data_IF_141142866189
#
_entry.id   IF_141142866189
#
_cell.length_a   1.000
_cell.length_b   1.000
_cell.length_c   1.000
_cell.angle_alpha   90.00
_cell.angle_beta   90.00
_cell.angle_gamma   90.00
#
_symmetry.space_group_name_H-M   'P 1'
#
loop_
_entity.id
_entity.type
_entity.pdbx_description
1 polymer ?
#
# COMPACT_ATOMS: atom_id res chain seq x y z
N UNK A 1 45.50 -21.34 1.15
CA UNK A 1 44.93 -20.01 1.82
C UNK A 1 44.09 -19.71 0.88
N UNK A 2 42.87 -19.88 1.84
CA UNK A 2 41.35 -19.11 1.58
C UNK A 2 41.35 -17.90 1.41
N UNK A 3 41.27 -17.03 0.33
CA UNK A 3 40.69 -15.86 0.96
C UNK A 3 39.26 -15.38 1.08
N UNK A 4 39.36 -14.49 2.63
CA UNK A 4 37.79 -14.72 2.84
C UNK A 4 37.24 -13.84 2.14
N UNK A 5 35.83 -14.00 1.65
CA UNK A 5 35.17 -13.55 0.71
C UNK A 5 34.59 -12.08 1.74
N UNK A 6 34.34 -10.52 1.35
CA UNK A 6 34.29 -9.68 2.35
C UNK A 6 32.53 -9.72 1.98
N UNK A 7 31.93 -10.16 3.28
CA UNK A 7 30.63 -9.64 3.61
C UNK A 7 30.24 -8.36 3.30
N UNK A 8 29.68 -7.95 2.06
CA UNK A 8 29.13 -6.97 2.46
C UNK A 8 27.67 -6.82 3.83
N UNK A 9 27.89 -5.98 4.63
CA UNK A 9 26.90 -6.10 5.48
C UNK A 9 25.77 -5.48 4.64
N UNK A 10 24.98 -5.95 4.91
CA UNK A 10 23.82 -5.83 4.10
C UNK A 10 23.13 -4.41 4.71
N UNK A 11 23.36 -3.68 4.45
CA UNK A 11 22.51 -2.12 5.10
C UNK A 11 21.22 -2.22 4.60
N UNK A 12 20.51 -2.59 6.02
CA UNK A 12 18.63 -3.16 6.35
C UNK A 12 17.87 -1.44 6.03
N UNK A 13 17.41 -1.86 4.81
CA UNK A 13 16.52 -0.67 4.29
C UNK A 13 15.85 -0.32 5.09
N UNK A 14 15.54 0.95 5.79
CA UNK A 14 14.91 1.46 6.61
C UNK A 14 13.44 1.19 6.65
N UNK A 15 12.68 0.00 8.07
CA UNK A 15 11.18 0.06 7.60
C UNK A 15 10.23 1.63 7.42
N UNK A 16 9.54 1.40 6.35
CA UNK A 16 8.80 2.62 6.34
C UNK A 16 7.47 2.31 7.82
N UNK A 17 7.63 3.20 8.45
CA UNK A 17 6.66 3.38 9.65
C UNK A 17 5.46 3.26 8.86
N UNK A 18 4.87 2.65 10.01
CA UNK A 18 3.11 2.29 9.74
C UNK A 18 2.44 3.13 10.92
N UNK A 19 1.38 4.44 10.67
CA UNK A 19 0.83 4.93 11.54
C UNK A 19 0.05 4.12 12.85
N UNK A 20 -0.06 4.16 14.18
CA UNK A 20 -0.99 3.86 14.90
C UNK A 20 -2.69 3.67 14.28
N UNK A 21 -3.48 2.97 14.88
CA UNK A 21 -4.66 3.07 14.43
C UNK A 21 -5.72 4.46 14.69
N UNK A 22 -5.31 5.12 16.16
CA UNK A 22 -5.55 6.65 16.54
C UNK A 22 -4.84 7.52 15.85
N UNK A 23 -3.80 6.97 14.97
CA UNK A 23 -2.99 8.03 14.16
C UNK A 23 -3.99 8.27 12.83
N UNK A 24 -4.26 7.17 12.37
CA UNK A 24 -4.81 7.09 11.18
C UNK A 24 -6.25 7.26 11.09
N UNK A 25 -6.60 7.23 12.42
CA UNK A 25 -8.02 8.02 12.09
C UNK A 25 -8.10 9.57 12.28
N UNK A 26 -7.12 10.11 13.15
CA UNK A 26 -6.97 11.87 12.99
C UNK A 26 -6.49 11.54 11.85
N UNK A 27 -5.26 11.23 11.25
CA UNK A 27 -5.21 11.46 9.67
C UNK A 27 -6.27 11.33 8.58
N UNK A 28 -6.88 10.87 8.71
CA UNK A 28 -8.37 10.45 8.13
C UNK A 28 -9.34 11.47 7.88
N UNK A 29 -8.97 12.35 9.69
CA UNK A 29 -10.30 13.02 9.44
C UNK A 29 -10.06 14.63 8.74
N UNK A 30 -8.41 14.83 9.25
CA UNK A 30 -7.80 15.92 8.25
C UNK A 30 -7.52 15.94 6.87
N UNK A 31 -7.36 15.09 6.64
CA UNK A 31 -7.73 14.67 4.74
C UNK A 31 -9.23 14.75 4.17
N UNK A 32 -10.25 14.37 4.87
CA UNK A 32 -11.54 14.60 5.11
C UNK A 32 -12.18 15.78 5.01
N UNK A 33 -11.39 16.51 5.89
CA UNK A 33 -11.86 18.42 5.91
C UNK A 33 -11.00 19.01 4.86
N UNK A 34 -10.09 18.69 4.55
CA UNK A 34 -9.55 19.20 3.50
C UNK A 34 -10.19 19.42 2.13
N UNK A 35 -10.51 18.82 1.87
CA UNK A 35 -11.47 18.24 0.23
C UNK A 35 -11.11 17.70 -0.50
N UNK A 36 -9.69 17.50 0.08
CA UNK A 36 -8.23 17.23 -0.92
C UNK A 36 -8.76 16.10 -1.55
N UNK A 37 -9.60 14.97 -1.38
CA UNK A 37 -9.40 13.60 -1.06
C UNK A 37 -11.25 12.76 -0.88
N UNK A 38 -11.78 12.21 -1.82
CA UNK A 38 -12.68 11.35 -2.11
C UNK A 38 -12.48 9.65 -1.25
N UNK A 39 -11.06 9.66 -1.47
CA UNK A 39 -10.60 8.37 -1.35
C UNK A 39 -10.48 8.08 0.53
N UNK A 40 -10.17 9.28 1.18
CA UNK A 40 -9.99 8.64 2.51
C UNK A 40 -11.57 8.30 2.91
N UNK A 41 -12.21 8.28 2.85
CA UNK A 41 -13.39 7.25 3.21
C UNK A 41 -13.38 5.91 2.65
N UNK A 42 -12.44 5.83 1.75
CA UNK A 42 -12.23 4.26 1.13
C UNK A 42 -11.73 3.36 2.12
N UNK A 43 -10.38 4.30 2.42
CA UNK A 43 -9.72 3.55 3.44
C UNK A 43 -9.96 3.05 4.41
N UNK A 44 -11.20 3.43 5.31
CA UNK A 44 -11.82 3.29 6.67
C UNK A 44 -12.71 2.08 6.23
N UNK A 45 -12.69 1.29 5.29
CA UNK A 45 -13.47 0.26 5.63
C UNK A 45 -12.90 -1.05 5.77
N UNK A 46 -11.49 -1.06 5.81
CA UNK A 46 -10.90 -1.84 6.40
C UNK A 46 -9.35 -1.06 6.85
N UNK A 47 -8.89 -1.15 7.83
CA UNK A 47 -7.49 -0.46 8.06
C UNK A 47 -6.63 -1.78 8.69
N UNK A 48 -6.45 -1.65 7.31
CA UNK A 48 -5.16 -2.57 7.05
C UNK A 48 -3.56 -1.84 6.91
N UNK A 49 -2.71 -2.54 7.37
CA UNK A 49 -1.42 -1.71 7.13
C UNK A 49 -1.02 -1.10 6.01
N UNK A 50 -1.60 -1.37 4.85
CA UNK A 50 -1.56 -0.60 3.83
C UNK A 50 -2.30 0.38 3.62
N UNK A 51 -3.29 0.55 4.26
CA UNK A 51 -4.18 1.89 4.55
C UNK A 51 -3.40 2.73 5.59
N UNK A 52 -3.55 2.12 6.59
CA UNK A 52 -2.40 2.82 7.77
C UNK A 52 -1.09 3.64 6.76
N UNK A 53 -0.42 2.92 5.79
CA UNK A 53 0.88 3.33 5.45
C UNK A 53 0.73 4.44 4.92
N UNK A 54 -0.27 4.30 3.76
CA UNK A 54 -0.93 5.88 2.41
C UNK A 54 -1.69 6.95 3.04
N UNK A 55 -2.50 6.62 4.36
CA UNK A 55 -2.67 7.81 4.77
C UNK A 55 -1.76 8.85 5.43
N UNK A 56 -0.49 8.06 6.04
CA UNK A 56 0.50 8.21 6.14
C UNK A 56 1.33 9.33 5.10
N UNK A 57 1.33 8.98 3.87
CA UNK A 57 1.71 9.68 3.30
C UNK A 57 0.51 9.84 1.45
N UNK A 58 0.19 10.82 2.25
CA UNK A 58 -0.77 12.10 1.15
C UNK A 58 -0.74 11.81 0.13
N UNK A 59 0.84 12.22 -0.26
CA UNK A 59 1.23 12.26 -2.11
C UNK A 59 1.07 10.82 -2.55
N UNK A 60 1.13 9.98 -2.33
CA UNK A 60 1.14 8.76 -2.76
C UNK A 60 -0.14 8.22 -2.72
N UNK A 61 -0.72 8.10 -1.28
CA UNK A 61 -1.92 7.31 -0.57
C UNK A 61 -3.33 7.82 -1.52
N UNK A 62 -3.24 9.23 -2.37
CA UNK A 62 -4.15 9.46 -3.23
C UNK A 62 -4.12 9.03 -4.79
N UNK A 63 -3.11 8.97 -5.87
CA UNK A 63 -2.75 8.60 -6.79
C UNK A 63 -2.51 6.94 -6.66
N UNK A 64 -2.19 6.33 -5.52
CA UNK A 64 -2.32 4.91 -5.63
C UNK A 64 -3.77 4.67 -5.38
N UNK A 65 -4.34 5.00 -4.75
CA UNK A 65 -5.80 4.45 -4.57
C UNK A 65 -6.26 4.47 -5.82
N UNK A 66 -6.88 5.92 -6.47
CA UNK A 66 -7.25 6.21 -7.56
C UNK A 66 -7.21 5.19 -8.67
N UNK A 67 -5.89 4.90 -8.75
CA UNK A 67 -5.32 3.69 -9.82
C UNK A 67 -6.09 2.22 -9.48
N UNK A 68 -5.66 2.03 -8.03
CA UNK A 68 -6.57 0.72 -7.66
C UNK A 68 -7.59 0.49 -7.70
N UNK A 69 -8.60 1.59 -7.35
CA UNK A 69 -10.01 1.56 -7.69
C UNK A 69 -10.21 1.40 -9.13
N UNK A 70 -9.89 2.30 -9.74
CA UNK A 70 -9.56 2.09 -11.56
C UNK A 70 -9.53 0.10 -12.29
N UNK A 71 -8.61 -0.03 -11.67
CA UNK A 71 -8.11 -1.22 -12.14
C UNK A 71 -8.35 -2.32 -11.64
N UNK A 72 -9.26 -2.24 -10.24
CA UNK A 72 -10.08 -3.46 -9.47
C UNK A 72 -11.32 -3.57 -9.74
N UNK A 73 -12.05 -2.27 -9.59
CA UNK A 73 -13.62 -2.25 -9.44
C UNK A 73 -14.30 -1.47 -10.46
N UNK A 74 -13.99 -1.11 -11.89
CA UNK A 74 -13.91 -0.60 -12.84
C UNK A 74 -14.15 -1.41 -13.73
N UNK A 75 -15.74 -1.34 -14.25
CA UNK A 75 -16.21 -2.54 -15.63
C UNK A 75 -14.94 -2.39 -16.47
N UNK A 76 -14.45 -3.85 -16.79
CA UNK A 76 -13.31 -4.26 -17.88
C UNK A 76 -13.56 -5.57 -18.54
N UNK A 77 -12.75 -6.00 -19.46
CA UNK A 77 -12.56 -7.47 -20.08
C UNK A 77 -12.24 -8.13 -18.66
N UNK A 78 -11.84 -8.22 -17.99
CA UNK A 78 -11.25 -9.08 -16.85
C UNK A 78 -12.27 -8.75 -15.69
N UNK A 79 -12.66 -9.60 -15.04
CA UNK A 79 -13.64 -9.64 -13.73
C UNK A 79 -12.70 -9.63 -13.00
N UNK A 80 -13.35 -9.03 -11.56
CA UNK A 80 -12.75 -9.00 -9.91
C UNK A 80 -11.73 -9.74 -9.82
N UNK A 81 -12.09 -11.36 -9.67
CA UNK A 81 -11.73 -12.73 -9.37
C UNK A 81 -10.65 -12.73 -10.41
N UNK A 82 -10.84 -12.57 -11.75
CA UNK A 82 -9.40 -12.63 -12.70
C UNK A 82 -8.42 -11.43 -12.30
N UNK A 83 -8.64 -10.21 -11.70
CA UNK A 83 -7.55 -9.51 -11.67
C UNK A 83 -6.95 -9.71 -10.21
N UNK A 84 -7.35 -10.03 -9.10
CA UNK A 84 -6.93 -11.08 -8.10
C UNK A 84 -6.55 -12.16 -8.18
N UNK A 85 -6.81 -12.86 -9.17
CA UNK A 85 -5.88 -14.25 -10.03
C UNK A 85 -4.34 -13.77 -9.86
N UNK A 86 -4.79 -12.63 -11.02
CA UNK A 86 -2.79 -12.23 -11.62
C UNK A 86 -2.16 -11.19 -10.30
N UNK A 87 -3.04 -10.59 -9.15
CA UNK A 87 -2.07 -9.77 -8.15
C UNK A 87 -1.48 -11.41 -6.87
N UNK A 88 -1.93 -12.26 -7.13
CA UNK A 88 -1.85 -13.11 -6.67
C UNK A 88 -0.59 -13.95 -6.97
N UNK A 89 -0.71 -13.85 -8.26
CA UNK A 89 0.63 -14.76 -9.29
C UNK A 89 2.04 -13.85 -8.94
N UNK A 90 1.59 -12.49 -9.54
CA UNK A 90 2.86 -11.77 -8.98
C UNK A 90 3.29 -10.73 -7.67
N UNK A 91 2.42 -11.20 -6.63
CA UNK A 91 2.49 -11.44 -5.59
C UNK A 91 3.93 -12.36 -5.06
N UNK A 92 3.13 -13.73 -5.66
CA UNK A 92 4.72 -15.22 -5.09
C UNK A 92 5.27 -14.88 -6.22
N UNK A 93 5.25 -14.10 -6.98
CA UNK A 93 6.79 -14.73 -7.89
C UNK A 93 7.77 -12.98 -7.72
N UNK A 94 6.91 -12.55 -6.90
CA UNK A 94 7.76 -11.38 -6.31
C UNK A 94 8.38 -11.19 -4.69
N UNK A 95 7.87 -12.58 -4.35
CA UNK A 95 8.18 -12.84 -2.60
C UNK A 95 7.56 -11.25 -2.00
N UNK A 96 6.49 -11.05 -2.47
CA UNK A 96 5.79 -9.86 -1.49
C UNK A 96 4.75 -11.05 -0.43
N UNK A 97 4.89 -10.57 0.83
CA UNK A 97 4.46 -11.44 1.56
C UNK A 97 3.22 -10.73 2.39
N UNK A 98 2.87 -9.43 2.10
CA UNK A 98 1.69 -8.24 2.17
C UNK A 98 0.43 -8.78 1.75
#
# INVERSE_FOLDING_TARGET
MTTPASRMKENPMPRLRIASDEEAVALRSQLASERAIHWAQAYTQFPTNMGKLLLSRPAYGGPFLELFQRLMWEAGPLTRQQREMIAMVVSRANSCQY
#
